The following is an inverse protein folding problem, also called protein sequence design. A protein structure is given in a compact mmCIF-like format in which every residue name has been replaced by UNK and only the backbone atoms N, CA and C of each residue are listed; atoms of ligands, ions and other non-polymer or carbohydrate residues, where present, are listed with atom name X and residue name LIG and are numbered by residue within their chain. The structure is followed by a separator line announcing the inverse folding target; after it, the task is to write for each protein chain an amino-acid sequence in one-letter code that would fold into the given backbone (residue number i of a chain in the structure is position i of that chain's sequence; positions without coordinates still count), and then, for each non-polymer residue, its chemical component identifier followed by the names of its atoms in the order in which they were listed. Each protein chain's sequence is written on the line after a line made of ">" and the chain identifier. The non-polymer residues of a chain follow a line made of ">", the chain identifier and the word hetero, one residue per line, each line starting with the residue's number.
data_IF_881558941079
#
_entry.id   IF_881558941079
#
_cell.length_a   1.000
_cell.length_b   1.000
_cell.length_c   1.000
_cell.angle_alpha   90.00
_cell.angle_beta   90.00
_cell.angle_gamma   90.00
#
_symmetry.space_group_name_H-M   'P 1'
#
loop_
_entity.id
_entity.type
_entity.pdbx_description
1 polymer ?
#
# COMPACT_ATOMS: atom_id res chain seq x y z
N UNK A 1 11.36 -24.44 -8.21
CA UNK A 1 10.38 -24.41 -9.22
C UNK A 1 9.84 -23.16 -9.67
N UNK A 2 10.32 -22.91 -10.71
CA UNK A 2 11.00 -21.64 -12.21
C UNK A 2 12.02 -21.72 -12.85
N UNK A 3 12.20 -22.45 -13.45
CA UNK A 3 13.41 -22.47 -14.18
C UNK A 3 13.52 -21.74 -15.83
N UNK A 4 12.23 -21.11 -15.99
CA UNK A 4 12.26 -20.70 -17.30
C UNK A 4 12.24 -19.44 -17.02
N UNK A 5 12.98 -18.36 -18.36
CA UNK A 5 13.12 -16.99 -17.80
C UNK A 5 11.85 -16.65 -18.35
N UNK A 6 11.07 -15.40 -16.97
CA UNK A 6 9.87 -14.95 -17.09
C UNK A 6 9.77 -14.19 -18.55
N UNK A 7 8.77 -14.76 -19.40
CA UNK A 7 8.72 -13.72 -20.87
C UNK A 7 8.26 -12.84 -20.59
N UNK A 8 9.11 -11.98 -21.15
CA UNK A 8 8.91 -10.32 -20.79
C UNK A 8 7.52 -9.89 -21.22
N UNK A 9 6.53 -10.14 -21.96
CA UNK A 9 4.83 -10.13 -21.78
C UNK A 9 4.39 -10.33 -20.42
N UNK A 10 4.90 -11.31 -19.45
CA UNK A 10 4.46 -11.72 -18.63
C UNK A 10 4.99 -10.91 -17.43
N UNK A 11 6.02 -10.15 -17.65
CA UNK A 11 6.77 -9.29 -16.58
C UNK A 11 6.62 -7.31 -16.66
N UNK A 12 6.22 -7.41 -17.68
CA UNK A 12 5.44 -6.02 -18.74
C UNK A 12 3.76 -6.27 -17.88
N UNK A 13 2.76 -7.52 -18.03
CA UNK A 13 1.67 -7.64 -16.76
C UNK A 13 1.75 -7.11 -15.90
N UNK A 14 2.71 -8.26 -15.31
CA UNK A 14 2.88 -8.62 -13.74
C UNK A 14 3.10 -6.68 -12.85
N UNK A 15 3.93 -5.98 -13.70
CA UNK A 15 4.34 -4.71 -13.56
C UNK A 15 3.22 -3.45 -13.71
N UNK A 16 2.43 -3.49 -14.35
CA UNK A 16 1.32 -2.95 -14.99
C UNK A 16 0.11 -3.49 -14.11
N UNK A 17 0.02 -4.72 -13.82
CA UNK A 17 -1.42 -4.84 -12.73
C UNK A 17 -0.18 -4.35 -11.18
N UNK A 18 1.13 -4.38 -10.77
CA UNK A 18 1.14 -3.56 -9.78
C UNK A 18 1.00 -2.16 -9.29
N UNK A 19 1.17 -1.66 -10.96
CA UNK A 19 0.86 -0.21 -10.40
C UNK A 19 -0.80 0.32 -10.47
N UNK A 20 -1.55 -1.00 -10.81
CA UNK A 20 -2.68 -1.00 -11.52
C UNK A 20 -3.36 -0.52 -9.59
N UNK A 21 -3.04 -1.72 -8.85
CA UNK A 21 -3.41 -2.05 -7.96
C UNK A 21 -3.18 -1.23 -7.19
N UNK A 22 -1.95 -0.47 -7.17
CA UNK A 22 -1.45 1.14 -5.90
C UNK A 22 -2.72 1.48 -5.73
N UNK A 23 -3.12 2.55 -7.00
CA UNK A 23 -4.08 3.55 -7.54
C UNK A 23 -5.36 2.96 -6.85
N UNK A 24 -5.23 1.28 -6.73
CA UNK A 24 -7.14 0.57 -6.42
C UNK A 24 -7.21 0.87 -5.07
N UNK A 25 -5.82 0.50 -4.21
CA UNK A 25 -5.61 0.92 -2.65
C UNK A 25 -5.81 2.24 -2.45
N UNK A 26 -4.93 3.09 -2.90
CA UNK A 26 -5.25 4.32 -3.01
C UNK A 26 -6.70 4.99 -2.98
N UNK A 27 -7.64 4.79 -4.03
CA UNK A 27 -8.96 5.43 -4.10
C UNK A 27 -9.90 4.70 -2.52
N UNK A 28 -9.79 3.44 -2.49
CA UNK A 28 -10.38 2.63 -1.55
C UNK A 28 -10.59 3.56 0.42
N UNK A 29 -8.96 3.63 0.16
CA UNK A 29 -7.98 4.69 1.28
C UNK A 29 -8.58 6.14 1.10
N UNK A 30 -8.75 6.67 0.54
CA UNK A 30 -9.36 8.29 -0.02
C UNK A 30 -10.69 7.44 0.67
N UNK A 31 -11.08 7.09 0.30
CA UNK A 31 -12.99 6.73 0.57
C UNK A 31 -13.34 6.50 2.07
N UNK A 32 -12.13 5.66 2.52
CA UNK A 32 -12.04 5.50 3.84
C UNK A 32 -11.71 6.11 5.08
N UNK A 33 -10.92 7.41 4.62
CA UNK A 33 -10.13 8.01 5.27
C UNK A 33 -11.73 9.45 5.59
N UNK A 34 -12.61 9.53 5.24
CA UNK A 34 -13.56 10.29 5.48
C UNK A 34 -14.25 9.97 7.29
N UNK A 35 -14.55 8.58 6.73
CA UNK A 35 -15.36 7.89 8.13
C UNK A 35 -13.93 7.36 9.21
N UNK A 36 -12.86 7.55 8.74
CA UNK A 36 -11.78 6.85 9.48
C UNK A 36 -11.20 8.65 10.51
N UNK A 37 -11.23 9.64 9.28
CA UNK A 37 -11.77 10.93 10.09
C UNK A 37 -12.24 11.40 11.38
N UNK A 38 -13.99 11.37 11.31
CA UNK A 38 -14.49 11.26 12.35
C UNK A 38 -14.51 10.76 13.07
N UNK A 39 -13.53 10.12 13.17
CA UNK A 39 -13.26 8.53 14.03
C UNK A 39 -11.85 8.64 15.04
N UNK A 40 -11.27 9.05 14.16
CA UNK A 40 -9.80 9.53 14.62
C UNK A 40 -9.37 11.21 15.25
N UNK A 41 -9.29 11.25 16.47
CA UNK A 41 -8.29 12.18 16.93
C UNK A 41 -6.86 12.54 17.06
N UNK A 42 -6.51 13.48 17.31
CA UNK A 42 -5.06 13.79 17.15
C UNK A 42 -4.09 12.48 17.13
N UNK A 43 -4.13 11.95 18.25
CA UNK A 43 -2.94 11.03 18.55
C UNK A 43 -3.52 9.52 17.81
N UNK A 44 -4.91 9.23 17.21
CA UNK A 44 -4.51 8.02 16.31
C UNK A 44 -4.48 7.92 15.42
N UNK A 45 -4.03 9.46 14.84
CA UNK A 45 -3.64 9.71 13.58
C UNK A 45 -2.00 9.37 13.43
N UNK A 46 -1.67 9.77 14.19
CA UNK A 46 0.19 9.52 14.45
C UNK A 46 0.28 7.54 14.51
N UNK A 47 -0.10 7.01 15.58
CA UNK A 47 -0.41 5.65 15.47
C UNK A 47 -0.44 5.00 14.36
N UNK A 48 -1.44 5.53 13.59
CA UNK A 48 -1.94 4.83 12.48
C UNK A 48 -1.47 5.04 11.13
N UNK A 49 -0.63 6.09 11.25
CA UNK A 49 0.41 6.52 10.12
C UNK A 49 1.53 5.58 10.45
N UNK A 50 2.39 5.34 11.71
CA UNK A 50 3.43 4.94 11.83
C UNK A 50 2.71 2.79 11.83
N UNK A 51 1.88 2.23 12.10
CA UNK A 51 1.41 0.99 12.35
C UNK A 51 1.24 0.51 10.89
N UNK A 52 0.54 1.38 9.77
CA UNK A 52 0.85 1.28 8.27
C UNK A 52 2.36 1.62 7.73
N UNK A 53 3.09 2.32 8.01
CA UNK A 53 4.39 2.64 7.69
C UNK A 53 5.27 1.41 7.84
N UNK A 54 5.01 0.95 8.98
CA UNK A 54 5.32 -0.62 9.29
C UNK A 54 5.33 -1.71 8.87
N UNK A 55 3.81 -2.00 8.63
CA UNK A 55 3.21 -2.82 8.00
C UNK A 55 3.65 -2.98 6.64
N UNK A 56 3.77 -1.95 5.98
CA UNK A 56 4.07 -1.55 4.57
C UNK A 56 5.52 -1.83 4.39
N UNK A 57 6.37 -1.00 4.93
CA UNK A 57 8.20 -1.59 5.19
C UNK A 57 8.49 -2.91 5.20
N UNK A 58 7.26 -3.44 6.50
CA UNK A 58 7.75 -5.23 7.21
C UNK A 58 7.50 -5.85 5.87
N UNK A 59 6.09 -5.73 4.70
CA UNK A 59 5.74 -6.60 3.56
C UNK A 59 6.11 -6.37 2.62
N UNK A 60 6.99 -5.05 2.88
CA UNK A 60 7.97 -4.60 1.49
C UNK A 60 9.94 -5.42 1.71
N UNK A 61 9.67 -5.53 2.93
CA UNK A 61 11.52 -6.08 3.31
C UNK A 61 11.17 -7.43 2.85
N UNK A 62 9.67 -8.17 3.44
CA UNK A 62 9.59 -9.46 3.20
C UNK A 62 9.94 -10.10 1.91
N UNK A 63 9.10 -9.17 1.24
CA UNK A 63 9.05 -9.53 -0.40
C UNK A 63 9.97 -9.88 -1.02
N UNK A 64 11.06 -9.11 -0.87
CA UNK A 64 12.81 -9.83 -1.02
C UNK A 64 13.24 -11.03 -0.58
N UNK A 65 12.84 -11.66 0.05
CA UNK A 65 13.20 -13.00 0.77
C UNK A 65 11.70 -14.10 -0.13
N UNK A 66 10.86 -13.28 0.31
CA UNK A 66 10.07 -14.44 -0.71
C UNK A 66 10.08 -14.62 -1.64
N UNK A 67 10.42 -14.10 -3.13
CA UNK A 67 10.88 -14.23 -4.25
C UNK A 67 9.07 -14.88 -4.88
N UNK A 68 8.08 -13.70 -4.40
CA UNK A 68 6.47 -14.47 -4.74
C UNK A 68 5.86 -13.04 -4.98
N UNK A 69 5.06 -13.24 -6.41
CA UNK A 69 4.52 -11.96 -7.00
C UNK A 69 3.40 -12.03 -6.28
N UNK A 70 2.87 -12.86 -5.45
CA UNK A 70 1.75 -12.54 -4.46
C UNK A 70 2.13 -11.18 -3.13
N UNK A 71 3.47 -11.40 -2.97
CA UNK A 71 3.84 -10.84 -1.74
C UNK A 71 3.97 -9.36 -2.05
N UNK A 72 4.38 -9.05 -3.18
CA UNK A 72 4.65 -7.80 -4.00
C UNK A 72 3.77 -7.02 -4.35
N UNK A 73 2.24 -7.61 -4.88
CA UNK A 73 0.83 -7.28 -5.18
C UNK A 73 0.41 -6.68 -3.85
N UNK A 74 0.26 -7.49 -2.83
CA UNK A 74 0.24 -6.91 -1.65
C UNK A 74 1.03 -5.62 -0.95
N UNK A 75 2.11 -5.90 -0.84
CA UNK A 75 2.96 -4.96 -0.93
C UNK A 75 2.65 -3.54 -1.24
N UNK A 76 2.30 -3.40 -2.67
CA UNK A 76 1.75 -2.24 -3.71
C UNK A 76 0.18 -1.69 -3.11
N UNK A 77 -0.32 -2.41 -3.22
CA UNK A 77 -1.90 -2.51 -2.03
C UNK A 77 -1.73 -1.63 -0.92
N UNK A 78 -1.12 -2.32 0.23
CA UNK A 78 -1.07 -1.65 1.03
C UNK A 78 -0.61 -0.22 1.52
N UNK A 79 1.07 -0.11 0.79
CA UNK A 79 1.04 1.16 0.57
C UNK A 79 0.57 2.07 -0.24
N UNK A 80 0.25 1.85 -1.79
CA UNK A 80 -1.11 2.74 -1.99
C UNK A 80 -2.39 3.34 -0.79
N UNK A 81 -3.02 2.42 0.10
CA UNK A 81 -3.62 2.15 1.43
C UNK A 81 -3.08 3.25 2.41
N UNK A 82 -1.68 3.21 2.39
CA UNK A 82 -0.75 4.25 3.70
C UNK A 82 -1.20 5.55 2.90
N UNK A 83 -0.82 5.41 1.63
CA UNK A 83 -0.53 7.13 0.62
C UNK A 83 -1.53 8.01 0.86
N UNK A 84 -3.10 6.85 0.51
CA UNK A 84 -4.26 7.94 0.59
C UNK A 84 -4.77 8.52 1.76
N UNK A 85 -4.80 7.60 2.84
CA UNK A 85 -5.02 7.43 4.82
C UNK A 85 -3.70 9.01 5.13
N UNK A 86 -2.48 8.48 4.36
CA UNK A 86 -1.45 10.06 4.85
C UNK A 86 -1.98 11.45 4.59
N UNK A 87 -2.61 11.39 2.87
CA UNK A 87 -2.78 12.66 2.33
C UNK A 87 -4.01 12.96 2.26
N UNK A 88 -4.88 12.26 3.44
CA UNK A 88 -5.97 13.01 3.73
C UNK A 88 -6.34 13.38 5.44
N UNK A 89 -5.21 12.56 6.01
CA UNK A 89 -4.79 12.69 7.57
C UNK A 89 -4.35 13.99 7.42
N UNK A 90 -2.85 14.18 7.02
CA UNK A 90 -2.21 15.32 6.50
C UNK A 90 -2.65 16.60 6.88
N UNK A 91 -3.60 17.28 6.19
CA UNK A 91 -4.13 18.05 6.04
C UNK A 91 -5.31 18.61 6.95
N UNK A 92 -5.79 17.24 7.67
CA UNK A 92 -6.63 17.33 8.98
C UNK A 92 -5.80 17.75 10.23
N UNK A 93 -4.24 17.16 10.39
CA UNK A 93 -3.29 17.62 11.42
C UNK A 93 -3.03 18.83 11.33
N UNK A 94 -2.90 19.45 10.02
CA UNK A 94 -2.52 20.55 10.15
C UNK A 94 -3.31 22.20 10.13
N UNK A 95 -4.84 21.46 9.34
CA UNK A 95 -6.30 22.62 9.88
C UNK A 95 -6.25 22.40 10.97
#
# INVERSE_FOLDING_TARGET
>A
KYSEPIPPQTLTSLWSLSVAIFSIGGMLSSFSVGIISEFLGRRKAMLISNVLAFIGGGLMGMSKISRSFEMMILGRFTIGAYCGLASGLVPMYVG
#
